data_IF_425408044764
#
_entry.id   IF_425408044764
#
_cell.length_a   1.000
_cell.length_b   1.000
_cell.length_c   1.000
_cell.angle_alpha   90.00
_cell.angle_beta   90.00
_cell.angle_gamma   90.00
#
_symmetry.space_group_name_H-M   'P 1'
#
loop_
_entity.id
_entity.type
_entity.pdbx_description
1 polymer ?
#
# COMPACT_ATOMS: atom_id res chain seq x y z
N UNK A 1 -0.71 18.79 5.55
CA UNK A 1 -2.05 18.79 6.16
C UNK A 1 -1.89 17.50 6.37
N UNK A 2 -2.54 17.02 7.11
CA UNK A 2 -2.25 15.99 7.85
C UNK A 2 -3.51 15.60 7.24
N UNK A 3 -3.71 14.35 6.78
CA UNK A 3 -4.75 13.10 6.18
C UNK A 3 -5.02 11.99 7.18
N UNK A 4 -6.26 12.59 8.29
CA UNK A 4 -6.73 11.90 8.86
C UNK A 4 -8.11 10.52 8.56
N UNK A 5 -8.62 9.87 9.27
CA UNK A 5 -9.39 8.63 8.55
C UNK A 5 -10.56 9.26 8.00
N UNK A 6 -11.22 10.10 8.18
CA UNK A 6 -12.55 10.84 7.92
C UNK A 6 -12.02 11.23 6.83
N UNK A 7 -10.75 12.53 6.47
CA UNK A 7 -10.26 13.37 5.34
C UNK A 7 -10.16 12.29 4.27
N UNK A 8 -9.29 10.70 4.53
CA UNK A 8 -9.49 10.10 3.17
C UNK A 8 -10.72 9.72 2.75
N UNK A 9 -11.72 9.42 3.69
CA UNK A 9 -13.33 8.96 3.15
C UNK A 9 -13.40 10.31 1.95
N UNK A 10 -13.43 11.43 2.72
CA UNK A 10 -13.88 12.92 2.16
C UNK A 10 -13.18 13.35 0.51
N UNK A 11 -11.85 12.89 0.86
CA UNK A 11 -10.88 12.91 -0.65
C UNK A 11 -11.29 12.02 -1.72
N UNK A 12 -11.78 10.62 -1.44
CA UNK A 12 -11.91 9.24 -2.09
C UNK A 12 -13.17 9.85 -2.54
N UNK A 13 -14.30 10.43 -1.91
CA UNK A 13 -15.31 10.84 -2.66
C UNK A 13 -15.29 11.70 -3.34
N UNK A 14 -14.61 13.04 -3.37
CA UNK A 14 -14.36 13.92 -4.02
C UNK A 14 -13.60 13.99 -5.48
N UNK A 15 -12.84 12.81 -5.26
CA UNK A 15 -12.16 12.56 -6.56
C UNK A 15 -13.24 10.99 -7.42
N UNK A 16 -14.22 10.32 -6.72
CA UNK A 16 -14.86 9.80 -7.71
C UNK A 16 -15.94 10.97 -8.37
N UNK A 17 -16.17 11.84 -7.46
CA UNK A 17 -16.96 13.33 -8.23
C UNK A 17 -16.71 13.70 -9.84
N UNK A 18 -14.91 13.89 -9.48
CA UNK A 18 -14.08 14.40 -10.21
C UNK A 18 -14.03 13.52 -11.29
N UNK A 19 -13.32 11.97 -10.93
CA UNK A 19 -13.73 10.92 -12.27
C UNK A 19 -15.04 11.14 -13.13
N UNK A 20 -15.70 11.43 -12.63
CA UNK A 20 -17.19 11.17 -13.51
C UNK A 20 -17.40 12.52 -14.12
N UNK A 21 -17.09 13.66 -13.90
CA UNK A 21 -17.03 15.07 -14.72
C UNK A 21 -15.94 15.32 -15.42
N UNK A 22 -15.15 14.38 -15.32
CA UNK A 22 -13.61 14.10 -16.41
C UNK A 22 -14.45 13.06 -17.14
N UNK A 23 -15.36 12.50 -17.28
CA UNK A 23 -15.68 11.48 -18.10
C UNK A 23 -14.74 10.18 -18.07
N UNK A 24 -14.19 10.32 -17.27
CA UNK A 24 -13.88 9.10 -16.81
C UNK A 24 -14.50 7.59 -16.66
N UNK A 25 -14.07 6.41 -16.76
CA UNK A 25 -14.58 4.79 -16.56
C UNK A 25 -14.74 4.66 -14.77
N UNK A 26 -15.48 3.89 -14.51
CA UNK A 26 -15.15 2.82 -13.23
C UNK A 26 -13.95 2.59 -13.41
N UNK A 27 -12.88 2.44 -12.31
CA UNK A 27 -11.81 2.50 -11.91
C UNK A 27 -11.54 1.62 -10.32
N UNK A 28 -11.05 0.74 -9.97
CA UNK A 28 -10.54 0.22 -8.65
C UNK A 28 -8.75 0.31 -8.48
N UNK A 29 -8.38 0.84 -7.21
CA UNK A 29 -7.12 1.38 -7.09
C UNK A 29 -6.71 0.03 -5.96
N UNK A 30 -5.44 -0.44 -6.07
CA UNK A 30 -4.76 -1.50 -4.45
C UNK A 30 -3.93 -0.35 -3.99
N UNK A 31 -4.36 0.51 -2.79
CA UNK A 31 -4.02 0.78 -1.96
C UNK A 31 -3.14 0.25 -0.65
N UNK A 32 -2.21 0.68 -0.57
CA UNK A 32 -1.34 0.28 0.74
C UNK A 32 -0.41 1.58 1.74
N UNK A 33 0.54 0.95 2.44
CA UNK A 33 1.05 2.18 3.27
C UNK A 33 0.10 3.01 4.23
N UNK A 34 0.67 4.14 4.33
CA UNK A 34 -0.01 4.79 5.86
C UNK A 34 -1.48 5.34 5.27
N UNK A 35 -2.10 5.43 3.79
CA UNK A 35 -3.69 5.62 3.76
C UNK A 35 -4.31 4.36 4.30
N UNK A 36 -3.71 2.89 4.45
CA UNK A 36 -4.75 1.92 4.21
C UNK A 36 -4.33 2.20 5.79
N UNK A 37 -3.41 1.95 6.53
CA UNK A 37 -3.17 1.61 7.51
C UNK A 37 -4.40 2.76 8.39
N UNK A 38 -4.47 4.00 8.16
CA UNK A 38 -4.89 4.80 8.82
C UNK A 38 -6.56 5.04 8.33
N UNK A 39 -6.88 4.03 7.01
CA UNK A 39 -8.71 4.14 6.16
C UNK A 39 -9.11 2.94 7.05
N UNK A 40 -7.67 1.43 7.61
CA UNK A 40 -8.50 0.35 8.23
C UNK A 40 -8.91 0.55 9.84
N UNK A 41 -7.91 1.59 10.12
CA UNK A 41 -8.01 2.00 11.53
C UNK A 41 -6.96 1.17 12.29
N UNK A 42 -6.17 0.80 11.89
CA UNK A 42 -4.79 -0.28 12.22
C UNK A 42 -3.47 0.52 12.67
N UNK A 43 -3.68 1.58 12.74
CA UNK A 43 -2.70 2.54 12.91
C UNK A 43 -3.50 3.92 13.40
N UNK A 44 -2.96 4.81 14.32
CA UNK A 44 -3.40 6.30 14.67
C UNK A 44 -2.36 6.87 14.22
N UNK A 45 -2.34 7.40 12.78
CA UNK A 45 -1.41 8.31 12.26
C UNK A 45 -1.86 8.83 11.31
N UNK A 46 -1.06 10.39 11.03
CA UNK A 46 -1.36 10.62 9.69
C UNK A 46 -0.88 10.64 8.09
N UNK A 47 -1.55 10.52 7.62
CA UNK A 47 -0.68 10.17 6.15
C UNK A 47 -0.26 11.53 5.15
N UNK A 48 0.51 11.49 4.30
CA UNK A 48 0.81 13.05 3.55
C UNK A 48 0.33 12.16 2.26
N UNK A 49 0.33 10.85 2.09
CA UNK A 49 -0.24 10.99 0.26
C UNK A 49 -1.07 9.22 0.26
N UNK A 50 -1.14 9.05 -0.90
CA UNK A 50 -2.05 7.81 -0.66
C UNK A 50 -0.94 6.94 -1.83
N UNK A 51 -0.62 5.73 -1.30
CA UNK A 51 0.45 4.83 -2.16
C UNK A 51 -0.52 3.46 -3.03
N UNK A 52 -0.76 3.91 -4.35
CA UNK A 52 -1.16 3.04 -5.38
C UNK A 52 0.15 1.71 -5.78
N UNK A 53 -0.63 0.57 -5.51
CA UNK A 53 0.15 -0.53 -5.74
C UNK A 53 -0.13 -1.13 -7.42
N UNK A 54 -1.59 -0.54 -7.61
CA UNK A 54 -1.70 -0.89 -9.09
C UNK A 54 -3.42 -1.26 -9.09
N UNK A 55 -4.11 -1.59 -10.80
CA UNK A 55 -4.99 -1.05 -10.74
C UNK A 55 -5.93 -2.71 -10.55
N UNK A 56 -7.08 -3.52 -10.01
CA UNK A 56 -7.80 -3.87 -9.96
C UNK A 56 -8.67 -4.41 -11.17
N UNK A 57 -8.85 -5.37 -11.74
CA UNK A 57 -9.22 -6.13 -13.28
C UNK A 57 -10.34 -7.28 -12.23
N UNK A 58 -11.52 -7.12 -12.00
CA UNK A 58 -12.18 -8.19 -11.64
C UNK A 58 -13.22 -9.21 -12.93
N UNK A 59 -13.01 -9.91 -13.39
CA UNK A 59 -13.50 -11.55 -14.32
C UNK A 59 -14.31 -12.45 -13.55
N UNK A 60 -14.59 -13.04 -14.41
CA UNK A 60 -15.13 -14.55 -13.67
C UNK A 60 -14.08 -15.39 -12.89
N UNK A 61 -12.51 -15.59 -13.25
CA UNK A 61 -11.63 -15.81 -12.70
C UNK A 61 -11.42 -15.22 -11.22
N UNK A 62 -11.93 -13.65 -10.95
CA UNK A 62 -11.68 -13.16 -9.63
C UNK A 62 -10.81 -11.97 -9.86
N UNK A 63 -10.12 -11.69 -8.66
CA UNK A 63 -9.81 -10.00 -8.95
C UNK A 63 -8.20 -10.66 -9.39
N UNK A 64 -8.06 -9.75 -10.35
CA UNK A 64 -6.53 -9.18 -10.37
C UNK A 64 -5.90 -8.50 -10.19
N UNK A 65 -4.46 -7.91 -10.15
CA UNK A 65 -3.69 -6.64 -9.86
C UNK A 65 -3.31 -7.02 -11.73
N UNK A 66 -3.03 -5.38 -11.46
CA UNK A 66 -2.31 -4.75 -12.81
C UNK A 66 -1.65 -3.88 -12.64
N UNK A 67 0.09 -4.09 -12.53
CA UNK A 67 0.68 -3.32 -13.02
C UNK A 67 0.39 -1.59 -13.58
N UNK A 68 -0.15 -0.38 -13.46
CA UNK A 68 0.55 0.58 -14.18
C UNK A 68 1.39 1.46 -13.86
N UNK A 69 1.88 2.23 -15.05
CA UNK A 69 3.20 2.97 -15.07
C UNK A 69 2.26 4.62 -14.97
N UNK A 70 1.31 4.92 -15.40
CA UNK A 70 0.89 6.35 -15.55
C UNK A 70 -0.55 5.99 -14.98
N UNK A 71 -1.23 6.92 -14.37
CA UNK A 71 -2.37 6.91 -14.61
C UNK A 71 -3.86 7.24 -16.00
N UNK A 72 -4.78 7.16 -15.84
CA UNK A 72 -4.88 7.74 -17.24
C UNK A 72 -5.49 8.94 -17.56
N UNK A 73 -5.44 9.98 -18.09
CA UNK A 73 -5.55 11.37 -18.12
C UNK A 73 -6.53 12.16 -17.19
N UNK A 74 -7.75 11.61 -17.70
CA UNK A 74 -8.68 12.15 -16.84
C UNK A 74 -8.89 11.41 -15.47
N UNK A 75 -7.93 10.62 -14.79
CA UNK A 75 -7.74 10.53 -13.37
C UNK A 75 -6.75 11.47 -12.88
N UNK A 76 -5.76 11.99 -13.98
CA UNK A 76 -4.43 12.88 -13.22
C UNK A 76 -5.39 14.63 -13.69
N UNK A 77 -6.44 14.37 -14.08
CA UNK A 77 -6.76 16.06 -13.66
C UNK A 77 -7.70 15.97 -13.06
N UNK A 78 -8.72 14.96 -12.58
CA UNK A 78 -9.65 14.68 -11.57
C UNK A 78 -8.30 14.49 -9.97
N UNK A 79 -7.47 13.95 -9.88
CA UNK A 79 -6.30 14.18 -8.70
C UNK A 79 -6.39 15.62 -8.45
N UNK A 80 -5.42 16.23 -9.91
CA UNK A 80 -5.10 17.67 -9.56
C UNK A 80 -6.01 18.96 -9.01
N UNK A 81 -7.37 18.16 -9.62
CA UNK A 81 -8.58 19.09 -8.87
C UNK A 81 -8.80 19.06 -7.51
N UNK A 82 -8.60 17.76 -6.91
CA UNK A 82 -8.79 17.20 -5.47
C UNK A 82 -7.58 17.78 -4.96
N UNK A 83 -6.66 17.84 -5.14
CA UNK A 83 -5.53 18.15 -4.66
C UNK A 83 -5.15 19.74 -4.57
N UNK A 84 -5.96 20.79 -5.34
CA UNK A 84 -6.04 22.09 -5.00
C UNK A 84 -6.85 21.94 -4.18
N UNK A 85 -8.13 21.41 -4.01
CA UNK A 85 -9.15 21.84 -3.36
C UNK A 85 -9.51 21.15 -1.95
N UNK A 86 -8.23 20.14 -1.58
CA UNK A 86 -8.29 20.03 -0.63
C UNK A 86 -6.67 20.29 0.30
N UNK A 87 -6.20 20.76 -1.06
CA UNK A 87 -4.64 21.86 -0.24
C UNK A 87 -3.57 20.14 -0.18
N UNK A 88 -3.76 19.28 -0.67
CA UNK A 88 -2.69 18.04 -1.14
C UNK A 88 -1.57 18.20 -1.48
N UNK A 89 -0.10 17.64 -0.82
CA UNK A 89 0.74 17.89 -1.61
C UNK A 89 1.21 17.59 -3.20
N UNK A 90 2.18 18.17 -3.69
CA UNK A 90 2.26 17.31 -4.99
C UNK A 90 2.20 15.64 -4.83
N UNK A 91 1.94 15.35 -5.64
CA UNK A 91 2.34 14.07 -5.93
C UNK A 91 1.49 13.03 -4.65
N UNK A 92 -0.13 13.76 -4.45
CA UNK A 92 -0.62 13.34 -2.92
C UNK A 92 -1.34 11.55 -3.12
N UNK A 93 -1.57 11.23 -4.29
CA UNK A 93 -1.71 9.89 -4.79
C UNK A 93 -0.40 9.70 -6.38
N UNK A 94 0.19 8.35 -5.67
CA UNK A 94 1.21 8.16 -6.23
C UNK A 94 1.71 7.00 -6.42
N UNK A 95 2.05 6.51 -7.67
CA UNK A 95 2.67 4.59 -8.22
C UNK A 95 3.77 4.58 -7.35
N UNK A 96 4.90 4.46 -6.37
CA UNK A 96 5.75 4.52 -5.79
C UNK A 96 5.36 2.69 -5.70
N UNK A 97 4.63 2.10 -4.79
CA UNK A 97 4.62 0.75 -4.86
C UNK A 97 4.21 -0.20 -6.19
N UNK A 98 4.33 0.12 -6.84
CA UNK A 98 3.83 -0.42 -8.10
C UNK A 98 4.78 -1.22 -9.07
N UNK A 99 5.81 -1.17 -8.88
CA UNK A 99 7.30 -2.21 -9.01
C UNK A 99 6.78 -3.57 -8.09
N UNK A 100 6.33 -3.44 -6.93
CA UNK A 100 6.36 -4.66 -6.36
C UNK A 100 5.00 -6.41 -7.02
N UNK A 101 3.94 -5.49 -7.67
CA UNK A 101 3.38 -6.43 -8.71
C UNK A 101 4.59 -7.16 -9.67
N UNK A 102 5.04 -6.51 -10.72
CA UNK A 102 6.02 -7.56 -11.31
C UNK A 102 7.24 -8.39 -10.21
N UNK A 103 7.55 -8.03 -9.27
CA UNK A 103 8.31 -8.90 -8.14
C UNK A 103 7.96 -10.06 -8.01
N UNK A 104 6.74 -10.05 -7.57
CA UNK A 104 5.71 -10.92 -6.82
C UNK A 104 5.04 -10.94 -5.55
N UNK A 105 3.45 -10.69 -5.19
CA UNK A 105 3.05 -10.58 -4.06
C UNK A 105 3.01 -11.45 -3.39
N UNK A 106 2.67 -11.49 -1.70
CA UNK A 106 2.69 -12.27 -0.87
C UNK A 106 1.34 -13.68 -1.60
N UNK A 107 1.35 -14.52 -1.50
CA UNK A 107 0.39 -15.54 -1.69
C UNK A 107 -0.60 -15.27 -1.23
N UNK A 108 -1.60 -15.60 -1.71
CA UNK A 108 -3.22 -15.43 -1.86
C UNK A 108 -3.53 -13.31 -1.27
N UNK A 109 -2.58 -12.84 -1.78
CA UNK A 109 -2.90 -11.19 -1.92
C UNK A 109 -4.10 -10.44 -2.29
N UNK A 110 -4.67 -11.10 -3.07
CA UNK A 110 -5.84 -10.57 -4.01
C UNK A 110 -6.98 -11.24 -3.06
N UNK A 111 -7.24 -12.10 -2.42
CA UNK A 111 -8.59 -12.85 -1.84
C UNK A 111 -8.19 -11.97 -0.45
N UNK A 112 -7.32 -11.13 0.12
CA UNK A 112 -6.87 -10.52 1.38
C UNK A 112 -7.46 -8.87 1.39
N UNK A 113 -7.51 -8.69 0.20
CA UNK A 113 -8.07 -7.16 -0.72
C UNK A 113 -9.10 -6.79 0.11
N UNK A 114 -9.35 -5.61 0.59
CA UNK A 114 -10.38 -4.78 1.70
C UNK A 114 -11.01 -3.87 1.01
N UNK A 115 -12.35 -4.30 -0.16
CA UNK A 115 -13.07 -3.43 -0.97
C UNK A 115 -13.84 -2.01 0.01
N UNK A 116 -13.80 -1.08 -0.63
CA UNK A 116 -14.60 0.12 -0.52
C UNK A 116 -15.25 0.63 -1.33
N UNK A 117 -16.13 1.04 -1.68
CA UNK A 117 -16.88 1.70 -2.68
C UNK A 117 -16.91 3.57 -2.16
N UNK A 118 -16.60 3.80 -3.15
CA UNK A 118 -16.73 5.63 -2.83
C UNK A 118 -17.78 6.33 -3.94
N UNK A 119 -18.44 5.58 -4.53
CA UNK A 119 -19.41 5.97 -5.69
C UNK A 119 -19.30 4.79 -7.08
N UNK A 120 -19.71 6.00 -8.21
CA UNK A 120 -20.08 4.68 -9.19
C UNK A 120 -18.69 4.42 -10.17
N UNK A 121 -17.85 5.13 -9.91
CA UNK A 121 -16.45 5.79 -10.48
C UNK A 121 -15.57 5.26 -9.98
N UNK A 122 -15.05 4.62 -8.12
CA UNK A 122 -13.85 4.43 -8.04
C UNK A 122 -14.25 3.81 -6.40
N UNK A 123 -14.01 2.21 -6.71
CA UNK A 123 -13.32 1.45 -5.83
C UNK A 123 -11.73 1.55 -5.20
N UNK A 124 -11.59 1.46 -3.37
CA UNK A 124 -10.59 1.54 -3.21
C UNK A 124 -10.52 -0.26 -2.57
N UNK A 125 -9.38 -0.60 -3.13
CA UNK A 125 -8.90 -2.70 -2.60
C UNK A 125 -7.95 -2.08 -1.49
N UNK A 126 -8.29 -2.20 -0.56
CA UNK A 126 -7.12 -1.84 0.91
C UNK A 126 -6.40 -3.21 0.57
N UNK A 127 -5.37 -3.27 0.69
CA UNK A 127 -4.58 -4.32 1.55
C UNK A 127 -4.77 -4.41 3.01
N UNK A 128 -4.46 -5.70 3.17
CA UNK A 128 -5.00 -6.52 4.90
C UNK A 128 -3.94 -6.25 5.51
N UNK A 129 -4.00 -6.12 6.94
CA UNK A 129 -3.05 -5.90 7.98
C UNK A 129 -2.13 -7.15 7.80
N UNK A 130 -2.09 -8.00 7.23
CA UNK A 130 -1.10 -9.24 6.89
C UNK A 130 -0.13 -8.61 6.27
N UNK A 131 -0.79 -8.23 4.54
CA UNK A 131 -0.27 -8.04 3.81
C UNK A 131 1.10 -6.87 4.32
N UNK A 132 0.09 -6.22 5.08
CA UNK A 132 1.32 -4.71 5.61
C UNK A 132 2.22 -4.90 6.55
N UNK A 133 2.22 -6.27 6.74
CA UNK A 133 3.63 -6.99 8.13
C UNK A 133 4.45 -6.71 6.71
N UNK A 134 4.31 -7.38 5.49
CA UNK A 134 5.61 -7.56 4.42
C UNK A 134 5.78 -6.48 4.12
N UNK A 135 5.09 -5.70 3.67
CA UNK A 135 5.61 -4.14 3.25
C UNK A 135 5.87 -3.32 3.55
N UNK A 136 6.09 -3.49 5.52
CA UNK A 136 6.52 -2.33 6.26
C UNK A 136 7.68 -3.09 6.70
N UNK A 137 7.73 -4.61 6.66
CA UNK A 137 9.52 -5.09 6.64
C UNK A 137 10.35 -5.14 5.57
N UNK A 138 9.89 -5.27 4.27
CA UNK A 138 10.71 -4.50 3.18
C UNK A 138 11.08 -3.10 3.49
N UNK A 139 9.85 -2.33 3.51
CA UNK A 139 10.22 -0.60 3.97
C UNK A 139 11.27 -0.61 4.80
N UNK A 140 11.06 -1.12 6.19
CA UNK A 140 11.82 -0.97 7.68
C UNK A 140 13.25 -1.41 7.44
N UNK A 141 14.07 -2.42 6.45
CA UNK A 141 15.08 -2.95 6.10
C UNK A 141 15.60 -1.87 5.24
N UNK A 142 14.86 -1.66 4.14
CA UNK A 142 15.41 -0.46 3.01
C UNK A 142 15.62 0.45 3.39
N UNK A 143 14.94 1.43 4.57
CA UNK A 143 14.98 3.05 4.37
C UNK A 143 14.80 3.08 6.29
N UNK A 144 14.89 2.17 6.97
CA UNK A 144 15.30 2.35 8.75
C UNK A 144 14.36 3.80 9.28
N UNK A 145 13.09 3.94 8.85
CA UNK A 145 12.34 5.34 9.20
C UNK A 145 11.31 4.61 9.83
N UNK A 146 10.14 5.53 10.34
CA UNK A 146 8.98 5.49 10.82
C UNK A 146 8.30 4.51 10.44
N UNK A 147 8.92 3.07 9.09
CA UNK A 147 8.40 2.15 9.03
C UNK A 147 8.57 0.99 9.76
N UNK A 148 9.50 1.16 10.42
CA UNK A 148 9.87 0.21 11.93
C UNK A 148 8.67 0.62 12.73
N UNK A 149 8.09 1.62 13.20
CA UNK A 149 7.30 1.81 14.10
C UNK A 149 5.91 1.58 13.43
N UNK A 150 5.87 1.56 12.39
CA UNK A 150 4.68 1.16 12.01
C UNK A 150 4.02 -0.26 11.84
N UNK A 151 5.43 -1.14 11.11
CA UNK A 151 5.18 -2.74 11.65
C UNK A 151 4.98 -3.08 12.93
N UNK A 152 5.85 -2.28 14.08
CA UNK A 152 5.94 -3.05 15.18
C UNK A 152 4.21 -2.71 16.03
N UNK A 153 3.53 -1.46 15.47
CA UNK A 153 2.17 -0.88 16.02
C UNK A 153 1.11 -2.31 15.35
N UNK A 154 1.71 -3.11 14.29
CA UNK A 154 0.87 -3.94 13.87
C UNK A 154 0.60 -5.14 14.11
N UNK A 155 1.73 -4.81 15.78
CA UNK A 155 1.66 -6.38 15.97
C UNK A 155 1.77 -7.43 15.55
N UNK A 156 2.81 -8.03 14.70
CA UNK A 156 2.83 -9.04 13.85
C UNK A 156 3.46 -10.03 14.76
N UNK A 157 3.12 -11.30 14.67
CA UNK A 157 3.46 -12.93 15.31
C UNK A 157 4.82 -13.05 14.28
N UNK A 158 5.10 -13.97 15.60
CA UNK A 158 6.79 -14.94 15.12
C UNK A 158 6.49 -15.05 13.72
N UNK A 159 5.59 -16.05 13.72
CA UNK A 159 4.92 -16.45 12.24
C UNK A 159 4.77 -15.68 10.99
N UNK A 160 4.39 -14.73 11.39
CA UNK A 160 4.16 -13.31 10.37
C UNK A 160 5.50 -13.03 9.61
N UNK A 161 6.24 -12.50 10.75
CA UNK A 161 7.82 -12.08 10.44
C UNK A 161 8.26 -12.82 9.91
N UNK A 162 8.60 -14.55 9.81
CA UNK A 162 9.31 -15.41 9.29
C UNK A 162 8.89 -15.30 7.75
N UNK A 163 7.48 -15.39 7.72
CA UNK A 163 7.22 -15.49 6.34
C UNK A 163 7.29 -13.91 5.41
N UNK A 164 6.94 -12.67 6.39
CA UNK A 164 7.49 -12.08 5.50
C UNK A 164 9.24 -12.12 5.18
N UNK A 165 9.41 -12.07 6.27
CA UNK A 165 11.06 -12.55 5.80
C UNK A 165 11.54 -12.98 4.58
N UNK A 166 10.73 -14.20 4.08
CA UNK A 166 10.85 -15.26 3.03
C UNK A 166 10.53 -14.45 1.67
N UNK A 167 9.32 -13.63 1.86
CA UNK A 167 8.87 -12.84 1.26
C UNK A 167 9.51 -11.74 0.58
N UNK A 168 10.36 -10.59 1.56
CA UNK A 168 11.44 -9.37 0.93
C UNK A 168 12.71 -10.08 0.45
N UNK A 169 12.71 -11.65 0.74
CA UNK A 169 14.25 -11.70 0.01
C UNK A 169 13.49 -12.42 -1.04
N UNK A 170 12.60 -12.16 -1.92
CA UNK A 170 12.23 -12.17 -3.11
C UNK A 170 11.86 -10.94 -4.00
N UNK A 171 12.32 -9.89 -2.91
CA UNK A 171 12.11 -8.44 -3.55
C UNK A 171 13.24 -7.70 -3.94
N UNK A 172 14.23 -8.48 -2.94
CA UNK A 172 15.72 -7.86 -3.37
C UNK A 172 16.56 -9.06 -3.13
N UNK A 173 17.26 -9.65 -3.77
CA UNK A 173 17.48 -10.94 -3.64
C UNK A 173 19.67 -10.96 -3.39
N UNK A 174 19.71 -9.34 -3.22
CA UNK A 174 21.15 -9.15 -3.51
C UNK A 174 21.44 -9.75 -1.45
N UNK A 175 22.61 -10.34 -1.60
CA UNK A 175 23.52 -10.65 -0.11
C UNK A 175 23.58 -9.40 0.46
N UNK A 176 23.48 -8.37 0.31
CA UNK A 176 23.59 -6.53 1.10
C UNK A 176 22.58 -6.81 1.23
N UNK A 177 21.33 -7.13 1.16
CA UNK A 177 20.18 -6.47 1.48
C UNK A 177 19.90 -7.64 2.71
N UNK A 178 20.08 -8.98 2.33
CA UNK A 178 19.75 -10.47 3.19
C UNK A 178 20.75 -9.88 4.33
N UNK A 179 21.58 -9.99 4.49
CA UNK A 179 22.69 -9.17 5.71
C UNK A 179 22.29 -8.11 6.31
N UNK A 180 21.22 -6.78 5.80
CA UNK A 180 20.66 -5.80 6.92
C UNK A 180 19.39 -6.22 6.76
N UNK A 181 18.98 -7.14 6.41
CA UNK A 181 17.46 -8.07 7.09
C UNK A 181 17.74 -8.74 7.96
N UNK A 182 19.13 -9.54 8.54
CA UNK A 182 19.88 -10.48 9.28
C UNK A 182 19.75 -9.61 10.47
N UNK A 183 20.43 -8.17 10.43
CA UNK A 183 20.70 -7.38 11.56
C UNK A 183 19.80 -6.96 12.11
N UNK A 184 18.77 -6.27 11.14
CA UNK A 184 17.38 -5.97 11.39
C UNK A 184 16.72 -6.85 12.76
N UNK A 185 16.58 -8.00 11.79
CA UNK A 185 15.83 -8.59 12.50
C UNK A 185 16.33 -9.60 14.02
N UNK A 186 18.15 -9.58 13.91
CA UNK A 186 18.68 -9.44 15.34
C UNK A 186 18.35 -8.15 16.62
N UNK A 187 18.25 -6.89 16.19
CA UNK A 187 18.07 -5.93 16.77
C UNK A 187 16.89 -5.86 17.47
N UNK A 188 15.70 -6.72 16.79
CA UNK A 188 14.54 -6.56 17.17
C UNK A 188 14.25 -7.56 18.17
N UNK A 189 14.59 -9.09 18.18
CA UNK A 189 14.56 -10.07 19.06
C UNK A 189 13.92 -11.03 18.40
N UNK A 190 13.93 -11.13 16.95
CA UNK A 190 13.38 -12.04 16.09
C UNK A 190 15.02 -13.07 15.06
N UNK A 191 16.53 -13.08 16.23
CA UNK A 191 17.64 -13.42 15.99
C UNK A 191 17.53 -15.29 14.97
N UNK A 192 16.37 -15.83 16.00
CA UNK A 192 16.19 -17.07 15.54
C UNK A 192 15.41 -17.22 14.09
N UNK A 193 15.04 -16.06 13.39
CA UNK A 193 14.48 -16.15 12.06
C UNK A 193 15.53 -15.29 11.38
N UNK A 194 16.84 -15.10 11.91
CA UNK A 194 17.88 -14.75 11.25
C UNK A 194 18.77 -15.24 10.69
N UNK A 195 18.84 -16.61 11.59
CA UNK A 195 19.86 -17.30 11.40
C UNK A 195 19.06 -18.85 10.50
N UNK A 196 18.02 -18.62 10.19
CA UNK A 196 17.29 -19.68 9.72
C UNK A 196 17.03 -19.14 7.94
N UNK A 197 17.21 -17.97 7.42
CA UNK A 197 17.34 -17.34 6.53
C UNK A 197 18.29 -16.85 5.61
#
# INVERSE_FOLDING_TARGET
>A
MIIEKDTIDRIFRALNDQIGIQGGSAIGLVVCGGTALTALGLIIRTTKDVDVLGLVKEDSAGIHIKKIENFPKWFSKAAAIVQRDFNLPKNWINLGPAPQVELGLPEGFESRLIKKKYGDYLSIYYISRFDQVYFKLYAAVDRNDYHTDDLFALEPTIEEIEKASEWVLTQDVSDDFRQILKDFLRKHNYGIIAERI
#
